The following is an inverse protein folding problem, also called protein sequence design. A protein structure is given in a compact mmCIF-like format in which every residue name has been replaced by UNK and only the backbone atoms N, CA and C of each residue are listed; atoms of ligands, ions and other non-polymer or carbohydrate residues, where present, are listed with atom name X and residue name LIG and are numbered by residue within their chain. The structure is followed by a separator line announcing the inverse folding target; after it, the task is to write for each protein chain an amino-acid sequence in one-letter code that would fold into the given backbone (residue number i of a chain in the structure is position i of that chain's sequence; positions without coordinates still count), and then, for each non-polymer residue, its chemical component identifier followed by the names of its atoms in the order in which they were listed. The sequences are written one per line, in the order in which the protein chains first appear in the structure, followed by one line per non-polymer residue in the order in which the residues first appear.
data_IF_798467154031
#
_entry.id   IF_798467154031
#
_cell.length_a   1.000
_cell.length_b   1.000
_cell.length_c   1.000
_cell.angle_alpha   90.00
_cell.angle_beta   90.00
_cell.angle_gamma   90.00
#
_symmetry.space_group_name_H-M   'P 1'
#
loop_
_entity.id
_entity.type
_entity.pdbx_description
1 polymer ?
#
# COMPACT_ATOMS: atom_id res chain seq x y z
N UNK A 1 -74.61 -27.58 44.35
CA UNK A 1 -73.96 -28.48 45.21
C UNK A 1 -72.80 -29.04 44.90
N UNK A 2 -72.02 -29.62 46.20
CA UNK A 2 -70.58 -29.15 45.85
C UNK A 2 -70.14 -30.42 45.14
N UNK A 3 -68.32 -29.94 45.15
CA UNK A 3 -67.00 -30.62 46.08
C UNK A 3 -65.66 -30.12 45.34
N UNK A 4 -64.97 -29.40 46.41
CA UNK A 4 -64.21 -29.17 46.77
C UNK A 4 -62.84 -30.01 46.03
N UNK A 5 -61.46 -29.41 46.45
CA UNK A 5 -59.97 -29.91 46.96
C UNK A 5 -58.96 -29.73 45.63
N UNK A 6 -58.20 -29.03 45.08
CA UNK A 6 -56.97 -29.68 46.35
C UNK A 6 -55.85 -28.17 46.33
N UNK A 7 -55.24 -28.10 47.53
CA UNK A 7 -54.47 -27.12 47.90
C UNK A 7 -52.99 -27.79 46.98
N UNK A 8 -52.13 -26.53 46.53
CA UNK A 8 -50.75 -26.60 46.54
C UNK A 8 -50.09 -25.66 47.01
N UNK A 9 -49.92 -25.42 48.11
CA UNK A 9 -48.42 -24.18 48.71
C UNK A 9 -47.49 -24.63 47.88
N UNK A 10 -47.20 -23.71 47.27
CA UNK A 10 -44.98 -23.42 47.69
C UNK A 10 -44.97 -21.59 47.94
N UNK A 11 -43.94 -22.02 49.10
CA UNK A 11 -43.88 -20.59 49.23
C UNK A 11 -43.14 -19.59 48.25
N UNK A 12 -43.46 -18.66 48.64
CA UNK A 12 -42.62 -17.53 47.82
C UNK A 12 -41.46 -16.44 49.06
N UNK A 13 -40.07 -17.43 49.48
CA UNK A 13 -39.26 -17.08 50.05
C UNK A 13 -38.64 -15.43 49.73
N UNK A 14 -38.64 -14.22 49.90
CA UNK A 14 -38.03 -13.02 50.16
C UNK A 14 -36.92 -13.59 50.82
N UNK A 15 -35.69 -13.24 50.24
CA UNK A 15 -34.47 -12.59 51.16
C UNK A 15 -34.05 -11.40 50.31
N UNK A 16 -33.85 -10.66 50.91
CA UNK A 16 -33.09 -9.22 50.55
C UNK A 16 -31.26 -9.29 51.19
N UNK A 17 -30.75 -9.48 50.24
CA UNK A 17 -29.38 -8.82 49.91
C UNK A 17 -29.14 -7.96 48.85
N UNK A 18 -29.30 -6.56 48.69
CA UNK A 18 -28.17 -5.58 49.29
C UNK A 18 -26.93 -6.02 48.09
N UNK A 19 -26.59 -5.30 47.18
CA UNK A 19 -25.69 -4.36 46.94
C UNK A 19 -23.95 -5.22 46.68
N UNK A 20 -23.56 -5.65 45.75
CA UNK A 20 -22.34 -4.64 45.03
C UNK A 20 -22.23 -4.60 43.38
N UNK A 21 -22.19 -3.67 43.03
CA UNK A 21 -21.84 -3.59 41.47
C UNK A 21 -20.54 -3.65 41.85
N UNK A 22 -19.80 -4.55 40.84
CA UNK A 22 -18.44 -5.07 40.54
C UNK A 22 -18.34 -4.48 39.00
N UNK A 23 -18.35 -3.61 38.72
CA UNK A 23 -18.07 -3.60 36.90
C UNK A 23 -16.65 -4.09 36.85
N UNK A 24 -16.63 -5.51 36.06
CA UNK A 24 -15.47 -5.92 36.06
C UNK A 24 -15.48 -5.70 33.98
N UNK A 25 -15.01 -4.54 33.30
CA UNK A 25 -14.34 -4.15 32.33
C UNK A 25 -13.28 -5.43 32.04
N UNK A 26 -13.50 -6.35 31.51
CA UNK A 26 -12.82 -7.60 30.74
C UNK A 26 -11.96 -6.45 29.62
N UNK A 27 -11.71 -5.05 29.72
CA UNK A 27 -10.87 -4.36 28.65
C UNK A 27 -9.37 -5.86 28.58
N UNK A 28 -9.44 -6.93 27.57
CA UNK A 28 -8.44 -7.46 27.06
C UNK A 28 -7.19 -6.47 27.07
N UNK A 29 -6.15 -5.48 27.68
CA UNK A 29 -5.40 -5.04 27.60
C UNK A 29 -4.15 -6.53 26.90
N UNK A 30 -4.38 -6.43 25.79
CA UNK A 30 -2.92 -7.48 25.12
C UNK A 30 -1.50 -5.89 25.04
N UNK A 31 -0.93 -6.15 26.41
CA UNK A 31 0.14 -5.98 26.95
C UNK A 31 1.00 -6.71 25.07
N UNK A 32 1.31 -5.49 24.38
CA UNK A 32 2.08 -5.22 23.34
C UNK A 32 3.71 -4.97 23.96
N UNK A 33 4.34 -5.77 24.42
CA UNK A 33 5.46 -5.45 24.53
C UNK A 33 6.07 -4.87 23.11
N UNK A 34 6.34 -3.37 23.38
CA UNK A 34 6.80 -2.70 22.56
C UNK A 34 8.51 -2.74 22.11
N UNK A 35 8.86 -3.77 21.78
CA UNK A 35 9.35 -3.96 20.96
C UNK A 35 9.57 -2.70 20.15
N UNK A 36 10.32 -2.14 20.25
CA UNK A 36 10.32 -0.50 19.00
C UNK A 36 11.02 -1.23 17.69
N UNK A 37 10.14 -1.49 16.85
CA UNK A 37 9.62 -2.22 15.73
C UNK A 37 10.27 -0.96 14.61
N UNK A 38 11.21 -0.60 14.02
CA UNK A 38 11.49 0.48 13.80
C UNK A 38 10.20 1.32 12.63
N UNK A 39 9.30 2.45 12.99
CA UNK A 39 8.33 3.34 12.68
C UNK A 39 8.76 3.80 11.24
N UNK A 40 7.91 3.14 10.61
CA UNK A 40 8.12 3.62 9.02
C UNK A 40 7.62 5.27 9.22
N UNK A 41 8.52 5.93 8.51
CA UNK A 41 8.50 7.35 8.43
C UNK A 41 7.42 8.05 7.96
N UNK A 42 6.42 8.89 7.67
CA UNK A 42 6.06 10.35 6.51
C UNK A 42 7.46 10.62 5.98
N UNK A 43 8.22 9.78 4.87
CA UNK A 43 8.72 10.70 4.25
C UNK A 43 8.45 11.11 2.96
N UNK A 44 9.82 11.54 2.45
CA UNK A 44 9.54 12.02 0.71
C UNK A 44 8.86 11.00 -0.08
N UNK A 45 9.48 9.58 0.20
CA UNK A 45 8.67 8.86 -0.50
C UNK A 45 7.49 8.45 -0.17
N UNK A 46 7.48 8.44 0.52
CA UNK A 46 5.37 8.26 0.81
C UNK A 46 4.76 9.25 0.75
N UNK A 47 5.24 10.35 0.94
CA UNK A 47 4.31 12.10 0.55
C UNK A 47 4.48 11.58 -1.47
N UNK A 48 5.70 10.90 -1.97
CA UNK A 48 5.70 11.25 -3.59
C UNK A 48 4.45 10.16 -4.30
N UNK A 49 4.60 9.05 -2.97
CA UNK A 49 3.53 8.02 -3.69
C UNK A 49 2.01 7.87 -3.37
N UNK A 50 1.69 8.82 -2.31
CA UNK A 50 0.11 9.45 -1.88
C UNK A 50 0.16 10.76 -3.19
N UNK A 51 0.43 11.27 -3.19
CA UNK A 51 0.78 12.45 -4.46
C UNK A 51 0.02 11.50 -5.94
N UNK A 52 0.96 10.80 -6.27
CA UNK A 52 0.88 10.06 -7.10
C UNK A 52 -0.60 9.33 -7.21
N UNK A 53 -0.70 8.27 -6.36
CA UNK A 53 -2.15 7.95 -6.41
C UNK A 53 -3.33 8.99 -6.39
N UNK A 54 -3.25 10.07 -5.54
CA UNK A 54 -4.56 11.23 -5.47
C UNK A 54 -4.55 11.80 -6.75
N UNK A 55 -3.23 12.28 -7.62
CA UNK A 55 -3.38 12.27 -9.00
C UNK A 55 -3.98 11.62 -9.99
N UNK A 56 -3.78 9.98 -9.51
CA UNK A 56 -4.56 9.31 -10.30
C UNK A 56 -6.21 9.31 -10.62
N UNK A 57 -6.81 9.36 -8.95
CA UNK A 57 -8.26 9.79 -9.09
C UNK A 57 -9.06 10.82 -9.30
N UNK A 58 -7.70 11.74 -8.89
CA UNK A 58 -8.46 13.32 -9.32
C UNK A 58 -8.22 13.89 -11.02
N UNK A 59 -7.13 13.18 -11.46
CA UNK A 59 -7.07 13.59 -12.57
C UNK A 59 -6.63 15.62 -12.63
N UNK A 60 -6.21 16.02 -10.93
CA UNK A 60 -5.52 17.12 -10.48
C UNK A 60 -4.07 17.01 -10.77
N UNK A 61 -3.37 17.73 -11.56
CA UNK A 61 -1.55 17.88 -11.07
C UNK A 61 -1.06 18.09 -10.09
N UNK A 62 -2.07 18.92 -9.05
CA UNK A 62 -1.72 19.71 -7.49
C UNK A 62 -2.28 18.69 -6.74
N UNK A 63 -1.86 18.49 -5.74
CA UNK A 63 -2.69 17.72 -4.23
C UNK A 63 -3.81 18.91 -4.21
N UNK A 64 -5.12 18.32 -3.94
CA UNK A 64 -6.53 18.51 -3.42
C UNK A 64 -6.25 19.42 -2.10
N UNK A 65 -6.61 20.54 -2.21
CA UNK A 65 -6.76 21.83 -0.82
C UNK A 65 -7.99 20.50 -0.04
N UNK A 66 -7.55 20.13 0.97
CA UNK A 66 -7.72 18.75 2.48
C UNK A 66 -7.84 17.88 1.70
N UNK A 67 -7.28 17.15 1.00
CA UNK A 67 -7.22 16.22 0.30
C UNK A 67 -6.14 15.32 1.02
N UNK A 68 -5.69 14.14 0.53
CA UNK A 68 -4.86 13.09 0.82
C UNK A 68 -3.93 13.13 1.09
N UNK A 69 -2.75 13.86 0.55
CA UNK A 69 -1.72 14.14 -0.11
C UNK A 69 -1.56 15.57 1.15
N UNK A 70 -2.42 16.47 0.85
CA UNK A 70 -2.38 17.69 2.24
C UNK A 70 -2.41 17.22 3.69
N UNK A 71 -3.24 16.22 3.83
CA UNK A 71 -3.40 15.21 4.83
C UNK A 71 -2.10 14.63 5.72
N UNK A 72 -1.25 13.93 4.27
CA UNK A 72 -0.17 13.21 4.37
C UNK A 72 1.08 14.21 4.66
N UNK A 73 0.89 15.06 4.45
CA UNK A 73 2.25 16.14 4.37
C UNK A 73 2.07 17.31 5.87
N UNK A 74 0.98 17.25 6.68
CA UNK A 74 0.96 17.51 7.86
C UNK A 74 1.75 16.74 8.63
N UNK A 75 1.57 15.57 8.45
CA UNK A 75 2.40 14.79 9.21
C UNK A 75 3.59 14.41 8.68
N UNK A 76 4.83 14.86 7.77
CA UNK A 76 6.04 15.25 6.96
C UNK A 76 6.63 15.14 8.49
N UNK A 77 7.90 13.70 8.24
CA UNK A 77 8.74 13.17 9.42
C UNK A 77 8.20 13.04 10.39
N UNK A 78 6.56 12.51 10.31
CA UNK A 78 6.28 12.21 12.14
C UNK A 78 6.16 10.66 11.45
N UNK A 79 6.00 9.75 12.58
CA UNK A 79 5.83 7.72 12.37
C UNK A 79 4.73 7.61 11.77
N UNK A 80 4.51 7.02 10.34
CA UNK A 80 3.52 6.31 10.14
C UNK A 80 2.23 5.60 11.62
N UNK A 81 1.68 6.08 11.92
CA UNK A 81 0.57 5.70 12.83
C UNK A 81 -0.77 5.27 11.97
N UNK A 82 -1.55 4.39 12.85
CA UNK A 82 -2.80 3.84 12.49
C UNK A 82 -3.47 5.45 12.24
N UNK A 83 -3.08 6.58 13.39
CA UNK A 83 -3.84 7.98 13.40
C UNK A 83 -3.68 8.99 11.78
N UNK A 84 -2.11 8.63 11.43
CA UNK A 84 -2.18 9.49 10.07
C UNK A 84 -2.98 8.45 9.16
N UNK A 85 -2.74 7.40 8.38
CA UNK A 85 -3.45 6.23 7.46
C UNK A 85 -5.26 6.95 7.98
N UNK A 86 -5.59 7.11 8.93
CA UNK A 86 -7.12 7.34 9.35
C UNK A 86 -7.18 9.11 8.40
N UNK A 87 -6.59 10.03 8.53
CA UNK A 87 -6.27 11.56 8.63
C UNK A 87 -6.32 11.23 6.96
N UNK A 88 -5.04 10.31 6.29
CA UNK A 88 -4.96 10.33 4.54
C UNK A 88 -7.13 10.06 4.40
N UNK A 89 -7.13 8.81 5.02
CA UNK A 89 -8.70 8.36 4.59
C UNK A 89 -9.75 9.74 4.79
N UNK A 90 -10.08 10.84 5.73
CA UNK A 90 -10.73 11.27 5.19
C UNK A 90 -10.62 12.43 4.96
N UNK A 91 -8.97 12.30 4.32
CA UNK A 91 -8.80 14.08 3.48
C UNK A 91 -9.10 12.99 1.67
N UNK A 92 -9.24 11.60 1.31
CA UNK A 92 -10.03 10.87 0.17
C UNK A 92 -11.11 11.12 0.25
N UNK A 93 -12.02 10.69 1.25
CA UNK A 93 -13.18 11.06 1.66
C UNK A 93 -13.87 12.38 0.58
N UNK A 94 -12.63 13.10 1.25
CA UNK A 94 -13.01 14.24 0.89
C UNK A 94 -12.97 14.62 -0.69
N UNK A 95 -11.87 14.35 -1.08
CA UNK A 95 -11.41 14.41 -2.68
C UNK A 95 -12.67 13.29 -3.74
N UNK A 96 -12.80 12.01 -3.08
CA UNK A 96 -13.69 11.06 -3.68
C UNK A 96 -15.57 10.91 -3.77
N UNK A 97 -15.98 11.46 -2.72
CA UNK A 97 -17.11 11.39 -1.79
C UNK A 97 -17.64 10.46 -1.35
N UNK A 98 -16.76 9.78 -1.05
CA UNK A 98 -17.13 7.91 -1.21
C UNK A 98 -16.64 7.56 0.85
N UNK A 99 -17.13 6.68 1.38
CA UNK A 99 -16.83 6.44 2.81
C UNK A 99 -15.98 4.79 2.86
N UNK A 100 -15.58 4.49 1.73
CA UNK A 100 -14.39 3.97 1.64
C UNK A 100 -13.22 3.94 1.14
N UNK A 101 -12.44 3.49 1.17
CA UNK A 101 -10.95 3.45 0.43
C UNK A 101 -10.90 3.52 -0.57
N UNK A 102 -11.03 4.09 -1.39
CA UNK A 102 -10.59 4.13 -3.58
C UNK A 102 -9.44 2.80 -3.84
N UNK A 103 -9.97 1.86 -4.42
CA UNK A 103 -9.29 0.74 -5.11
C UNK A 103 -7.89 1.14 -5.55
N UNK A 104 -6.77 1.51 -5.06
CA UNK A 104 -5.49 1.73 -5.40
C UNK A 104 -5.19 3.12 -5.16
N UNK A 105 -6.09 3.85 -4.08
CA UNK A 105 -5.91 5.20 -3.78
C UNK A 105 -5.16 5.30 -2.84
N UNK A 106 -4.51 6.51 -1.77
CA UNK A 106 -3.94 6.66 -1.40
C UNK A 106 -3.97 6.06 0.51
N UNK A 107 -5.54 6.03 0.72
CA UNK A 107 -5.31 5.49 1.59
C UNK A 107 -4.82 3.83 1.58
N UNK A 108 -5.24 3.21 0.75
CA UNK A 108 -4.78 1.25 0.59
C UNK A 108 -3.18 1.46 0.10
N UNK A 109 -2.62 3.08 -0.02
CA UNK A 109 -1.52 2.67 0.08
C UNK A 109 -1.06 2.74 1.52
N UNK A 110 -0.88 3.61 2.11
CA UNK A 110 -0.71 4.12 3.68
C UNK A 110 -1.12 2.83 3.97
N UNK A 111 -2.09 2.60 4.19
CA UNK A 111 -2.82 0.75 4.86
C UNK A 111 -1.51 -0.01 4.61
N UNK A 112 -1.43 -0.33 3.16
CA UNK A 112 -0.05 -1.34 3.14
C UNK A 112 1.53 -1.24 3.24
N UNK A 113 1.69 0.47 3.15
CA UNK A 113 3.42 0.51 4.31
C UNK A 113 2.86 0.43 5.38
N UNK A 114 2.33 1.12 6.15
CA UNK A 114 1.65 0.52 7.81
C UNK A 114 1.42 -0.87 8.03
N UNK A 115 0.97 -1.80 7.10
CA UNK A 115 1.05 -3.33 7.05
C UNK A 115 2.61 -3.90 6.80
N UNK A 116 3.38 -3.21 5.68
CA UNK A 116 4.50 -3.72 5.95
C UNK A 116 5.54 -3.32 6.97
N UNK A 117 4.89 -2.15 7.71
CA UNK A 117 5.88 -1.71 8.78
C UNK A 117 5.83 -2.18 9.92
N UNK A 118 3.92 -3.26 10.05
CA UNK A 118 4.13 -3.89 11.38
C UNK A 118 4.42 -5.54 10.88
N UNK A 119 4.84 -6.01 10.07
CA UNK A 119 5.02 -7.33 9.58
C UNK A 119 6.35 -7.89 10.33
N UNK A 120 7.49 -6.14 10.50
CA UNK A 120 9.04 -6.99 10.98
C UNK A 120 9.95 -7.01 9.87
N UNK A 121 9.20 -7.12 9.35
CA UNK A 121 9.94 -6.47 7.31
C UNK A 121 10.19 -5.71 7.18
N UNK A 122 11.21 -4.85 8.20
CA UNK A 122 12.23 -3.93 7.89
C UNK A 122 12.81 -4.02 6.67
N UNK A 123 12.31 -4.64 5.71
CA UNK A 123 12.80 -4.09 4.40
C UNK A 123 12.59 -2.41 4.10
N UNK A 124 13.84 -2.10 4.67
CA UNK A 124 14.30 -0.47 4.90
C UNK A 124 14.27 -0.18 3.26
N UNK A 125 13.05 -0.12 3.13
CA UNK A 125 12.85 0.83 1.67
C UNK A 125 12.41 2.18 1.62
N UNK A 126 13.38 2.53 2.62
CA UNK A 126 13.89 3.88 2.28
C UNK A 126 14.32 3.59 0.97
N UNK A 127 13.58 4.93 0.12
CA UNK A 127 14.04 5.49 -1.07
C UNK A 127 15.14 4.94 -1.96
N UNK A 128 15.17 3.38 -2.36
CA UNK A 128 15.53 2.57 -3.50
C UNK A 128 14.70 1.81 -3.59
N UNK A 129 14.10 2.10 -4.72
CA UNK A 129 12.84 0.93 -5.31
C UNK A 129 13.60 0.21 -6.21
N UNK A 130 13.75 -1.28 -5.32
CA UNK A 130 14.29 -2.26 -5.40
C UNK A 130 15.61 -2.46 -6.57
N UNK A 131 16.60 -1.55 -5.64
CA UNK A 131 17.53 -1.05 -6.99
C UNK A 131 18.33 -1.78 -7.72
N UNK A 132 18.26 -3.25 -7.39
CA UNK A 132 18.78 -4.33 -7.83
C UNK A 132 17.73 -5.72 -7.98
N UNK A 133 16.30 -5.12 -8.53
CA UNK A 133 15.36 -6.03 -8.86
C UNK A 133 14.40 -5.31 -9.26
N UNK A 134 13.88 -6.46 -10.46
CA UNK A 134 12.94 -6.32 -11.48
C UNK A 134 11.77 -6.13 -10.81
N UNK A 135 11.09 -4.60 -9.98
CA UNK A 135 9.95 -4.57 -9.88
C UNK A 135 8.95 -3.46 -10.50
N UNK A 136 7.82 -3.48 -10.14
CA UNK A 136 6.42 -2.77 -10.86
C UNK A 136 7.09 -1.74 -11.05
N UNK A 137 8.04 -0.74 -10.56
CA UNK A 137 8.28 0.22 -10.71
C UNK A 137 9.19 0.21 -12.32
N UNK A 138 10.15 -0.49 -11.83
CA UNK A 138 11.18 -0.66 -13.25
C UNK A 138 10.02 -0.82 -14.41
N UNK A 139 9.07 -2.12 -14.51
CA UNK A 139 8.68 -2.36 -15.72
C UNK A 139 7.13 -1.65 -15.95
N UNK A 140 7.03 -0.27 -15.12
CA UNK A 140 5.91 0.72 -15.25
C UNK A 140 7.57 1.53 -16.29
N UNK A 141 8.17 2.01 -15.93
CA UNK A 141 9.20 2.60 -16.95
C UNK A 141 9.60 1.97 -17.98
N UNK A 142 9.73 0.70 -18.12
CA UNK A 142 9.76 0.13 -19.17
C UNK A 142 8.79 0.04 -20.09
N UNK A 143 7.49 0.20 -19.22
CA UNK A 143 6.22 0.38 -20.36
C UNK A 143 6.15 1.72 -20.81
N UNK A 144 6.16 2.70 -20.11
CA UNK A 144 6.36 4.12 -20.80
C UNK A 144 7.70 4.49 -21.72
N UNK A 145 8.66 3.64 -21.83
CA UNK A 145 9.57 4.01 -22.92
C UNK A 145 9.15 2.87 -23.84
N UNK A 146 8.88 1.55 -23.93
CA UNK A 146 8.00 0.84 -25.09
C UNK A 146 7.01 1.49 -25.64
N UNK A 147 6.10 2.42 -24.94
CA UNK A 147 4.99 2.56 -25.64
C UNK A 147 5.36 4.08 -26.34
N UNK A 148 6.43 4.89 -25.53
CA UNK A 148 6.98 6.05 -26.29
C UNK A 148 7.94 5.77 -27.80
N UNK A 149 8.60 4.33 -27.79
CA UNK A 149 9.37 4.26 -29.06
C UNK A 149 8.60 3.29 -29.99
N UNK A 150 7.43 2.13 -29.62
CA UNK A 150 6.64 1.61 -30.51
C UNK A 150 5.53 2.50 -31.04
N UNK A 151 5.28 3.74 -30.58
CA UNK A 151 3.98 4.30 -31.02
C UNK A 151 2.62 3.72 -30.57
N UNK A 152 2.71 2.51 -30.19
CA UNK A 152 1.81 1.55 -29.55
C UNK A 152 1.56 2.11 -28.21
N UNK A 153 -0.10 1.84 -27.91
CA UNK A 153 -0.80 2.28 -26.78
C UNK A 153 -0.79 1.49 -25.56
N UNK A 154 -0.03 -0.14 -26.17
CA UNK A 154 0.18 -1.19 -25.47
C UNK A 154 0.97 -2.26 -25.45
N UNK A 155 1.76 -2.49 -24.57
CA UNK A 155 3.29 -3.92 -24.47
C UNK A 155 3.19 -4.73 -25.91
N UNK A 156 4.27 -4.62 -26.64
CA UNK A 156 4.10 -5.33 -27.93
C UNK A 156 4.64 -6.82 -27.36
N UNK A 157 4.02 -8.00 -28.26
CA UNK A 157 3.96 -9.19 -27.87
C UNK A 157 5.38 -9.81 -27.74
N UNK A 158 6.26 -10.16 -26.61
CA UNK A 158 7.10 -10.16 -27.10
C UNK A 158 8.40 -9.37 -27.10
N UNK A 159 7.86 -7.84 -26.53
CA UNK A 159 9.01 -6.87 -26.62
C UNK A 159 9.26 -6.66 -25.04
N UNK A 160 10.44 -5.50 -24.91
CA UNK A 160 10.86 -5.47 -23.59
C UNK A 160 9.94 -5.40 -22.02
N UNK A 161 8.92 -4.92 -22.00
CA UNK A 161 7.97 -4.91 -21.35
C UNK A 161 7.62 -6.60 -21.06
N UNK A 162 7.35 -6.98 -21.90
CA UNK A 162 6.70 -8.83 -21.80
C UNK A 162 8.00 -9.24 -21.22
N UNK A 163 9.33 -9.40 -21.46
CA UNK A 163 10.37 -9.83 -21.28
C UNK A 163 10.56 -8.95 -19.77
N UNK A 164 10.79 -8.33 -19.28
CA UNK A 164 11.02 -7.70 -17.97
C UNK A 164 10.36 -8.44 -17.11
N UNK A 165 8.41 -8.46 -17.76
CA UNK A 165 7.67 -8.90 -16.98
C UNK A 165 8.22 -10.91 -16.59
N UNK A 166 9.06 -11.28 -17.64
CA UNK A 166 9.05 -12.79 -17.14
C UNK A 166 9.91 -13.25 -15.73
N UNK A 167 10.68 -11.57 -15.60
CA UNK A 167 11.53 -11.55 -14.71
C UNK A 167 11.56 -10.83 -13.33
N UNK A 168 9.92 -11.07 -12.99
CA UNK A 168 9.52 -9.92 -11.32
C UNK A 168 9.72 -10.93 -10.95
N UNK A 169 10.44 -9.58 -9.66
CA UNK A 169 10.95 -10.59 -8.17
C UNK A 169 12.28 -10.79 -8.18
N UNK A 170 12.67 -11.08 -9.83
CA UNK A 170 14.28 -11.24 -9.91
C UNK A 170 14.80 -10.03 -10.16
N UNK A 171 16.37 -10.66 -9.19
CA UNK A 171 17.67 -9.66 -9.26
C UNK A 171 17.71 -9.21 -10.98
N UNK A 172 17.96 -7.98 -11.16
CA UNK A 172 18.85 -7.15 -12.36
C UNK A 172 20.05 -7.62 -12.40
N UNK A 173 19.89 -8.56 -13.39
CA UNK A 173 21.61 -9.71 -13.73
C UNK A 173 21.22 -9.08 -15.02
N UNK A 174 22.58 -9.86 -15.42
CA UNK A 174 22.96 -9.85 -17.15
C UNK A 174 22.16 -10.59 -17.94
N UNK A 175 21.39 -11.53 -17.73
CA UNK A 175 20.61 -11.95 -18.25
C UNK A 175 18.81 -11.51 -18.57
N UNK A 176 18.83 -10.92 -17.53
CA UNK A 176 17.67 -9.99 -17.36
C UNK A 176 17.37 -8.62 -18.68
N UNK A 177 18.93 -8.08 -18.09
CA UNK A 177 19.18 -6.97 -19.67
C UNK A 177 19.25 -7.83 -21.32
N UNK A 178 19.98 -8.57 -21.37
CA UNK A 178 20.31 -9.64 -22.50
C UNK A 178 18.60 -9.85 -22.99
N UNK A 179 17.38 -10.33 -22.01
CA UNK A 179 16.54 -10.76 -22.47
C UNK A 179 15.60 -9.37 -22.45
N UNK A 180 15.52 -8.35 -22.23
CA UNK A 180 14.88 -7.22 -22.31
C UNK A 180 15.66 -6.68 -23.49
N UNK A 181 16.55 -6.52 -24.02
CA UNK A 181 17.79 -6.12 -24.82
C UNK A 181 16.73 -6.60 -26.26
N UNK A 182 16.84 -8.34 -25.83
CA UNK A 182 15.90 -8.82 -27.73
C UNK A 182 15.02 -8.23 -27.69
N UNK A 183 13.75 -8.36 -26.34
CA UNK A 183 12.45 -7.40 -26.37
C UNK A 183 12.62 -6.38 -27.47
N UNK A 184 13.26 -5.39 -26.52
CA UNK A 184 13.65 -4.00 -27.88
C UNK A 184 13.88 -3.87 -29.19
N UNK A 185 15.15 -5.11 -29.45
CA UNK A 185 15.15 -5.75 -30.96
C UNK A 185 13.66 -5.65 -31.52
N UNK A 186 13.56 -6.64 -30.51
CA UNK A 186 12.35 -7.09 -31.93
C UNK A 186 10.91 -6.26 -31.66
N UNK A 187 10.83 -5.08 -31.02
CA UNK A 187 10.43 -4.13 -31.68
C UNK A 187 10.63 -3.15 -32.48
N UNK A 188 11.95 -3.08 -32.27
CA UNK A 188 12.77 -1.57 -32.83
C UNK A 188 12.91 -2.20 -34.10
N UNK A 189 12.84 -3.45 -34.60
CA UNK A 189 13.38 -4.16 -36.07
C UNK A 189 15.02 -4.15 -35.96
N UNK A 190 15.57 -4.12 -34.92
CA UNK A 190 17.09 -4.15 -34.39
C UNK A 190 18.25 -2.66 -34.25
N UNK A 191 17.09 -1.61 -34.13
CA UNK A 191 18.16 -0.75 -33.89
C UNK A 191 17.95 -0.50 -31.86
N UNK A 192 19.35 0.19 -31.81
CA UNK A 192 19.48 0.28 -30.17
C UNK A 192 19.76 1.69 -30.25
N UNK A 193 18.56 1.95 -28.85
CA UNK A 193 17.94 3.43 -29.08
C UNK A 193 18.75 4.03 -27.62
N UNK A 194 19.26 5.05 -27.84
CA UNK A 194 19.98 5.79 -26.42
C UNK A 194 18.28 6.13 -25.70
N UNK A 195 18.96 5.96 -24.83
CA UNK A 195 17.32 6.17 -23.10
C UNK A 195 16.17 5.31 -23.80
N UNK A 196 15.90 3.88 -24.24
CA UNK A 196 15.29 3.25 -24.69
C UNK A 196 15.01 1.74 -23.50
N UNK A 197 14.01 1.43 -23.57
CA UNK A 197 13.31 -0.16 -22.16
C UNK A 197 15.14 -0.62 -21.05
N UNK A 198 16.01 -1.17 -22.32
CA UNK A 198 17.06 -1.02 -22.17
C UNK A 198 17.86 -0.60 -21.15
N UNK A 199 18.17 0.15 -21.57
CA UNK A 199 18.73 1.48 -20.50
C UNK A 199 18.17 2.19 -19.67
N UNK A 200 16.97 2.15 -19.05
CA UNK A 200 16.31 1.97 -18.04
C UNK A 200 16.74 0.99 -17.18
N UNK A 201 16.57 -0.28 -17.86
CA UNK A 201 16.80 -1.31 -16.75
C UNK A 201 18.11 -1.14 -16.14
N UNK A 202 19.17 -1.22 -17.65
CA UNK A 202 20.87 -0.73 -17.02
C UNK A 202 21.07 0.58 -15.79
N UNK A 203 20.20 1.65 -16.32
CA UNK A 203 19.97 3.05 -15.26
C UNK A 203 19.82 2.05 -13.70
N UNK A 204 18.65 1.30 -13.78
CA UNK A 204 18.52 0.47 -12.48
C UNK A 204 19.53 -0.57 -11.76
N UNK A 205 20.35 -0.92 -12.96
CA UNK A 205 21.42 -1.96 -12.39
C UNK A 205 22.69 -0.94 -12.10
N UNK A 206 22.72 0.25 -12.35
CA UNK A 206 23.78 0.77 -12.12
C UNK A 206 23.47 1.49 -10.47
N UNK A 207 22.51 2.15 -10.25
CA UNK A 207 21.96 2.66 -9.34
C UNK A 207 21.98 1.48 -8.16
N UNK A 208 21.87 -0.30 -8.50
CA UNK A 208 21.47 -0.88 -7.43
C UNK A 208 23.29 -0.88 -6.98
N UNK A 209 24.40 -0.54 -7.83
CA UNK A 209 25.26 -0.82 -7.20
C UNK A 209 26.32 0.38 -6.86
N UNK A 210 25.71 1.38 -6.22
CA UNK A 210 26.47 2.68 -5.88
C UNK A 210 25.75 2.69 -4.33
#
# INVERSE_FOLDING_TARGET
MPIKLFLISRLITFSKTVSQVLTTNFRHFRNFSSSRTMAALVDSQFLSKINASERALTNHDTPVKDGPTARAQSHANEELTAQVVSDITAGERVVTGSDSPAPGGPTSIAQSILAAALSGDASTTSARGGDGVVDGDLISKIIEKETEFSGESSPVKGGPTAQAQMHVGEPITSQVLSDVTKGEKKVTGGERFLGGPTATAQSRLAKSKQ
#
